data_IF_759246630286
#
_entry.id   IF_759246630286
#
_cell.length_a   1.000
_cell.length_b   1.000
_cell.length_c   1.000
_cell.angle_alpha   90.00
_cell.angle_beta   90.00
_cell.angle_gamma   90.00
#
_symmetry.space_group_name_H-M   'P 1'
#
loop_
_entity.id
_entity.type
_entity.pdbx_description
1 polymer ?
#
# COMPACT_ATOMS: atom_id res chain seq x y z
N UNK A 1 3.68 -7.34 -3.07
CA UNK A 1 3.15 -8.31 -2.70
C UNK A 1 3.83 -9.41 -2.88
N UNK A 2 4.49 -10.21 -1.80
CA UNK A 2 5.30 -11.49 -2.36
C UNK A 2 3.97 -12.48 -2.17
N UNK A 3 3.47 -13.27 -3.82
CA UNK A 3 2.82 -14.09 -3.61
C UNK A 3 3.22 -15.51 -3.39
N UNK A 4 2.67 -15.97 -1.65
CA UNK A 4 2.81 -17.40 -1.50
C UNK A 4 1.22 -18.67 -2.08
N UNK A 5 1.89 -18.28 -3.49
CA UNK A 5 0.55 -19.14 -4.48
C UNK A 5 0.96 -20.43 -4.66
N UNK A 6 0.03 -21.40 -3.60
CA UNK A 6 -0.28 -22.72 -4.58
C UNK A 6 0.52 -23.46 -5.46
N UNK A 7 1.88 -23.46 -5.48
CA UNK A 7 2.83 -24.77 -6.29
C UNK A 7 3.87 -25.13 -5.40
N UNK A 8 3.47 -26.25 -4.34
CA UNK A 8 4.57 -26.90 -4.04
C UNK A 8 4.82 -27.54 -5.15
N UNK A 9 6.00 -26.47 -6.06
CA UNK A 9 6.52 -27.52 -7.62
C UNK A 9 7.71 -27.61 -7.46
N UNK A 10 8.08 -29.42 -7.93
CA UNK A 10 9.15 -30.03 -7.49
C UNK A 10 10.65 -29.29 -7.43
N UNK A 11 11.90 -30.10 -7.05
CA UNK A 11 12.87 -29.12 -6.84
C UNK A 11 13.62 -29.17 -8.22
N UNK A 12 13.70 -27.97 -8.17
CA UNK A 12 15.08 -28.02 -9.60
C UNK A 12 16.10 -26.21 -8.55
N UNK A 13 17.05 -26.99 -7.82
CA UNK A 13 18.27 -26.41 -8.04
C UNK A 13 18.56 -26.56 -6.31
N UNK A 14 19.17 -27.22 -5.78
CA UNK A 14 20.07 -27.95 -4.45
C UNK A 14 20.38 -25.93 -3.81
N UNK A 15 19.45 -25.85 -3.43
CA UNK A 15 19.96 -24.82 -2.40
C UNK A 15 19.87 -25.55 -1.15
N UNK A 16 21.63 -25.85 -0.56
CA UNK A 16 21.18 -26.02 1.18
C UNK A 16 20.31 -25.44 1.94
N UNK A 17 19.38 -25.99 2.30
CA UNK A 17 18.65 -25.58 3.58
C UNK A 17 19.34 -25.18 4.56
N UNK A 18 19.20 -23.96 4.79
CA UNK A 18 20.10 -22.74 6.00
C UNK A 18 19.77 -23.52 7.52
N UNK A 19 18.44 -24.61 7.72
CA UNK A 19 18.61 -24.96 8.66
C UNK A 19 19.65 -25.99 9.08
N UNK A 20 21.05 -25.61 10.22
CA UNK A 20 21.93 -26.33 10.40
C UNK A 20 21.44 -28.04 10.77
N UNK A 21 22.24 -28.69 10.03
CA UNK A 21 21.99 -30.17 10.42
C UNK A 21 22.54 -30.32 11.68
N UNK A 22 21.73 -30.41 12.67
CA UNK A 22 21.88 -30.57 14.04
C UNK A 22 21.62 -32.12 13.53
N UNK A 23 22.70 -33.13 14.47
CA UNK A 23 23.14 -34.36 13.95
C UNK A 23 21.38 -35.31 14.40
N UNK A 24 21.55 -36.49 13.57
CA UNK A 24 20.66 -37.28 13.18
C UNK A 24 19.27 -37.52 14.79
N UNK A 25 18.83 -36.76 14.72
CA UNK A 25 17.82 -36.20 16.19
C UNK A 25 16.55 -35.58 15.27
N UNK A 26 15.54 -34.98 15.02
CA UNK A 26 14.45 -34.81 14.97
C UNK A 26 14.74 -32.82 14.93
N UNK A 27 14.93 -32.88 12.88
CA UNK A 27 14.89 -31.49 12.91
C UNK A 27 13.77 -30.38 13.38
N UNK A 28 13.90 -29.80 14.79
CA UNK A 28 13.15 -28.49 15.28
C UNK A 28 12.72 -27.74 14.53
N UNK A 29 11.39 -27.23 14.17
CA UNK A 29 11.10 -25.95 13.62
C UNK A 29 11.24 -24.97 14.63
N UNK A 30 11.86 -23.48 13.68
CA UNK A 30 12.20 -22.84 14.86
C UNK A 30 10.88 -22.03 15.25
N UNK A 31 10.75 -21.62 16.13
CA UNK A 31 9.96 -20.67 17.41
C UNK A 31 9.68 -19.33 16.31
N UNK A 32 8.36 -19.30 16.13
CA UNK A 32 7.69 -17.96 15.22
C UNK A 32 8.20 -16.87 16.18
N UNK A 33 8.12 -15.44 15.85
CA UNK A 33 7.87 -14.18 16.45
C UNK A 33 6.33 -14.67 17.20
N UNK A 34 6.30 -13.43 18.27
CA UNK A 34 5.18 -13.40 18.84
C UNK A 34 4.65 -12.40 18.09
N UNK A 35 5.12 -11.56 17.78
CA UNK A 35 4.16 -10.12 17.07
C UNK A 35 3.89 -10.14 15.79
N UNK A 36 3.99 -11.17 14.98
CA UNK A 36 2.91 -11.98 14.07
C UNK A 36 1.08 -12.12 14.52
N UNK A 37 0.69 -11.47 12.93
CA UNK A 37 -0.46 -11.25 13.15
C UNK A 37 -0.89 -11.75 12.23
N UNK A 38 -2.34 -12.86 11.96
CA UNK A 38 -2.67 -13.14 11.42
C UNK A 38 -4.63 -12.59 10.58
N UNK A 39 -4.73 -11.97 9.70
CA UNK A 39 -6.02 -11.76 9.25
C UNK A 39 -6.36 -12.49 8.25
N UNK A 40 -7.88 -12.72 8.24
CA UNK A 40 -8.76 -13.13 7.40
C UNK A 40 -8.38 -12.50 6.02
N UNK A 41 -8.09 -13.49 4.63
CA UNK A 41 -8.21 -12.62 3.61
C UNK A 41 -9.26 -13.17 2.63
N UNK A 42 -8.99 -13.08 1.15
CA UNK A 42 -10.08 -13.24 0.46
C UNK A 42 -10.22 -14.34 -0.01
N UNK A 43 -11.17 -15.05 -0.07
CA UNK A 43 -11.18 -17.01 -1.00
C UNK A 43 -10.24 -16.70 -2.42
N UNK A 44 -10.13 -17.27 -2.37
CA UNK A 44 -9.22 -17.59 -3.57
C UNK A 44 -10.28 -17.91 -4.98
N UNK A 45 -10.09 -18.00 -6.49
CA UNK A 45 -11.28 -18.54 -7.44
C UNK A 45 -11.99 -19.43 -7.22
N UNK A 46 -11.36 -20.22 -6.98
CA UNK A 46 -11.51 -22.14 -6.32
C UNK A 46 -12.28 -21.86 -5.13
N UNK A 47 -12.50 -20.20 -4.28
CA UNK A 47 -13.55 -20.40 -2.75
C UNK A 47 -12.33 -21.06 -2.13
N UNK A 48 -11.55 -21.61 -2.10
CA UNK A 48 -10.33 -21.59 -1.19
C UNK A 48 -10.39 -20.54 -0.04
N UNK A 49 -9.94 -20.68 1.15
CA UNK A 49 -9.94 -19.59 2.56
C UNK A 49 -8.36 -18.92 1.97
N UNK A 50 -8.22 -18.09 2.19
CA UNK A 50 -6.80 -17.15 2.49
C UNK A 50 -7.06 -16.67 3.77
N UNK A 51 -5.58 -16.62 3.95
CA UNK A 51 -5.06 -15.74 4.85
C UNK A 51 -3.80 -14.62 4.81
N UNK A 52 -3.66 -13.50 5.68
CA UNK A 52 -2.90 -12.83 5.59
C UNK A 52 -2.01 -12.29 7.03
N UNK A 53 -0.54 -13.57 7.05
CA UNK A 53 0.64 -12.98 7.62
C UNK A 53 0.91 -11.77 7.51
N UNK A 54 0.73 -10.78 8.76
CA UNK A 54 1.42 -9.50 9.28
C UNK A 54 2.66 -9.49 9.57
N UNK A 55 3.72 -8.76 9.72
CA UNK A 55 5.00 -8.71 10.23
C UNK A 55 4.53 -6.96 10.63
N UNK A 56 4.64 -6.44 11.92
CA UNK A 56 4.38 -5.35 12.36
C UNK A 56 6.01 -4.66 12.46
N UNK A 57 6.81 -5.06 12.40
CA UNK A 57 8.37 -4.40 12.80
C UNK A 57 9.33 -3.72 11.20
N UNK A 58 8.53 -4.97 10.10
CA UNK A 58 8.77 -4.70 8.97
C UNK A 58 7.61 -3.87 8.12
N UNK A 59 6.44 -3.86 8.45
CA UNK A 59 5.16 -3.36 7.79
C UNK A 59 5.22 -4.38 6.97
N UNK A 60 4.98 -5.40 6.56
CA UNK A 60 4.99 -6.66 5.26
C UNK A 60 3.74 -7.52 5.83
N UNK A 61 2.92 -7.64 4.56
CA UNK A 61 2.25 -8.43 4.26
C UNK A 61 2.51 -9.40 3.33
N UNK A 62 2.49 -11.42 3.98
CA UNK A 62 2.51 -12.35 3.18
C UNK A 62 1.23 -13.11 2.66
N UNK A 63 1.00 -12.89 2.05
CA UNK A 63 -0.98 -13.72 1.85
C UNK A 63 -0.67 -14.98 1.23
N UNK A 64 -1.10 -16.25 2.52
CA UNK A 64 -0.49 -17.71 2.61
C UNK A 64 -2.38 -18.62 2.36
N UNK A 65 -2.02 -19.37 1.31
CA UNK A 65 -3.27 -20.15 1.37
C UNK A 65 -3.53 -21.39 2.51
N UNK A 66 -4.38 -21.80 1.64
CA UNK A 66 -5.14 -22.92 3.19
C UNK A 66 -3.86 -24.26 3.86
N UNK A 67 -3.02 -24.89 2.72
CA UNK A 67 -2.16 -25.27 3.18
C UNK A 67 -0.93 -24.71 4.19
N UNK A 68 -0.68 -23.31 4.03
CA UNK A 68 0.51 -22.34 5.02
C UNK A 68 -0.36 -22.72 6.00
N UNK A 69 -1.60 -21.93 6.07
CA UNK A 69 -2.22 -21.84 7.35
C UNK A 69 -2.26 -22.54 8.43
N UNK A 70 -2.59 -24.29 7.63
CA UNK A 70 -2.99 -25.55 8.50
C UNK A 70 -1.51 -25.83 8.94
N UNK A 71 -0.61 -25.68 8.35
CA UNK A 71 0.92 -26.32 8.69
C UNK A 71 1.37 -24.72 10.34
N UNK A 72 1.16 -23.66 9.70
CA UNK A 72 1.51 -22.85 10.80
C UNK A 72 0.46 -23.19 11.97
N UNK A 73 -0.80 -23.63 11.97
CA UNK A 73 -1.84 -23.64 13.01
C UNK A 73 -0.92 -24.98 13.95
N UNK A 74 -0.63 -25.38 13.41
CA UNK A 74 -0.06 -26.55 13.97
C UNK A 74 1.50 -26.58 14.34
N UNK A 75 2.20 -25.43 14.41
CA UNK A 75 3.62 -25.41 14.06
C UNK A 75 4.27 -25.37 15.59
N UNK A 76 3.58 -25.45 16.57
CA UNK A 76 4.10 -25.93 17.72
C UNK A 76 4.05 -27.19 18.30
N UNK A 77 3.57 -28.24 17.46
CA UNK A 77 4.07 -29.53 17.80
C UNK A 77 5.83 -29.72 17.39
N UNK A 78 6.21 -28.40 16.61
CA UNK A 78 7.86 -28.81 16.08
C UNK A 78 8.42 -29.50 15.92
N UNK A 79 8.31 -30.52 15.12
CA UNK A 79 8.47 -31.60 14.38
C UNK A 79 7.45 -31.89 12.73
N UNK A 80 8.46 -31.19 12.04
CA UNK A 80 7.80 -31.08 10.54
C UNK A 80 7.13 -32.48 10.13
N UNK A 81 7.86 -33.65 10.18
CA UNK A 81 6.76 -34.99 10.12
C UNK A 81 5.57 -34.76 11.08
N UNK A 82 5.67 -34.41 12.56
CA UNK A 82 4.37 -34.78 13.41
C UNK A 82 3.34 -33.39 12.71
N UNK A 83 3.83 -32.31 12.10
CA UNK A 83 2.55 -31.29 11.99
C UNK A 83 2.57 -32.00 10.52
N UNK A 84 3.09 -32.33 9.15
CA UNK A 84 2.56 -33.01 8.29
C UNK A 84 1.56 -33.89 8.48
N UNK A 85 2.15 -34.90 9.54
CA UNK A 85 1.11 -36.07 9.68
C UNK A 85 -0.42 -35.44 10.65
N UNK A 86 0.35 -34.62 11.44
CA UNK A 86 -1.25 -33.48 12.08
C UNK A 86 -2.39 -33.23 10.89
N UNK A 87 -2.05 -32.75 10.25
CA UNK A 87 -2.32 -31.85 8.99
C UNK A 87 -3.35 -33.69 8.09
N UNK A 88 -2.51 -33.84 7.62
CA UNK A 88 -3.08 -35.21 6.52
C UNK A 88 -4.24 -35.62 7.20
N UNK A 89 -4.12 -36.04 9.06
CA UNK A 89 -5.33 -36.69 9.70
C UNK A 89 -6.18 -36.12 10.17
N UNK A 90 -6.57 -34.53 10.39
CA UNK A 90 -7.62 -33.55 10.67
C UNK A 90 -8.25 -32.55 9.04
N UNK A 91 -7.66 -32.96 7.96
CA UNK A 91 -8.11 -32.20 6.66
C UNK A 91 -7.63 -32.67 5.49
N UNK A 92 -8.31 -32.60 4.38
CA UNK A 92 -8.00 -33.50 3.19
C UNK A 92 -6.71 -33.15 2.09
N UNK A 93 -5.97 -31.74 3.01
CA UNK A 93 -4.66 -31.72 1.86
C UNK A 93 -3.22 -32.91 2.26
N UNK A 94 -3.61 -33.17 1.10
CA UNK A 94 -1.60 -33.71 1.00
C UNK A 94 -0.50 -33.09 1.15
N UNK A 95 -0.09 -33.17 2.58
CA UNK A 95 1.13 -31.99 2.73
C UNK A 95 2.25 -32.85 3.53
N UNK A 96 3.31 -32.70 2.75
CA UNK A 96 4.48 -33.78 3.65
C UNK A 96 6.00 -32.95 4.32
N UNK A 97 6.62 -33.48 4.90
CA UNK A 97 7.62 -33.18 5.83
C UNK A 97 8.50 -31.85 5.05
N UNK A 98 8.71 -32.12 3.91
CA UNK A 98 9.36 -31.42 2.89
C UNK A 98 8.77 -30.03 2.32
N UNK A 99 7.22 -29.96 2.40
CA UNK A 99 6.72 -28.55 2.58
C UNK A 99 6.36 -27.94 3.74
N UNK A 100 6.83 -28.24 4.98
CA UNK A 100 6.87 -27.54 5.77
C UNK A 100 8.39 -27.41 5.94
N UNK A 101 9.01 -28.04 5.61
CA UNK A 101 10.48 -27.98 5.55
C UNK A 101 10.66 -26.13 4.75
N UNK A 102 9.94 -26.28 3.66
CA UNK A 102 10.27 -25.15 2.44
C UNK A 102 9.11 -24.08 3.12
N UNK A 103 8.58 -23.84 3.62
CA UNK A 103 7.46 -22.73 4.37
C UNK A 103 8.59 -22.76 5.82
N UNK A 104 9.38 -23.47 6.64
CA UNK A 104 9.87 -23.01 7.66
C UNK A 104 11.45 -22.16 7.25
N UNK A 105 11.96 -22.69 5.82
CA UNK A 105 13.30 -21.92 5.03
C UNK A 105 12.32 -20.39 4.98
N UNK A 106 11.41 -20.35 3.98
CA UNK A 106 10.75 -18.96 3.49
C UNK A 106 10.54 -18.04 5.02
N UNK A 107 9.67 -18.52 5.98
CA UNK A 107 9.72 -17.69 7.40
C UNK A 107 10.71 -17.24 8.03
N UNK A 108 12.50 -18.54 8.06
CA UNK A 108 13.31 -17.92 7.91
C UNK A 108 14.35 -16.64 7.69
N UNK A 109 13.99 -16.67 5.99
CA UNK A 109 14.62 -16.14 5.21
C UNK A 109 14.17 -14.90 5.69
N UNK A 110 12.36 -14.89 5.83
CA UNK A 110 12.09 -13.71 6.15
C UNK A 110 11.83 -13.00 7.31
N UNK A 111 13.07 -12.88 8.04
CA UNK A 111 12.80 -12.94 9.64
C UNK A 111 11.84 -12.89 10.29
N UNK A 112 10.67 -13.59 9.92
CA UNK A 112 9.24 -14.10 10.83
C UNK A 112 9.45 -14.83 12.05
N UNK A 113 11.08 -15.68 12.30
CA UNK A 113 11.48 -16.39 12.97
C UNK A 113 11.82 -15.99 14.33
N UNK A 114 11.73 -16.27 15.73
CA UNK A 114 12.49 -15.80 17.08
C UNK A 114 13.86 -16.17 16.73
N UNK A 115 14.85 -14.86 17.30
CA UNK A 115 16.44 -15.60 16.86
C UNK A 115 17.16 -15.68 18.30
N UNK A 116 17.16 -17.15 18.64
CA UNK A 116 17.26 -17.49 19.93
C UNK A 116 18.63 -17.79 19.55
N UNK A 117 19.63 -18.03 18.80
CA UNK A 117 21.11 -18.65 18.63
C UNK A 117 22.00 -17.64 18.79
N UNK A 118 22.79 -17.97 18.98
CA UNK A 118 24.51 -16.81 18.72
C UNK A 118 24.58 -17.08 17.09
N UNK A 119 24.33 -18.13 16.16
CA UNK A 119 24.11 -17.97 14.64
C UNK A 119 23.37 -16.96 14.13
N UNK A 120 21.68 -17.07 14.47
CA UNK A 120 20.90 -16.34 14.46
C UNK A 120 21.34 -14.75 14.81
N UNK A 121 21.60 -14.53 15.93
CA UNK A 121 22.90 -13.00 15.66
C UNK A 121 23.35 -12.66 14.83
N UNK A 122 24.22 -13.54 14.74
CA UNK A 122 25.39 -13.22 13.90
C UNK A 122 24.91 -12.97 12.21
N UNK A 123 23.76 -14.17 12.06
CA UNK A 123 23.00 -13.44 10.34
C UNK A 123 22.37 -12.16 10.43
N UNK A 124 21.63 -11.90 11.24
CA UNK A 124 21.10 -10.59 11.37
C UNK A 124 21.92 -9.58 11.26
N UNK A 125 22.86 -9.94 12.14
CA UNK A 125 24.30 -8.78 12.00
C UNK A 125 25.10 -8.62 10.74
N UNK A 126 25.43 -10.22 9.68
CA UNK A 126 25.25 -10.06 8.50
C UNK A 126 24.87 -9.33 7.74
N UNK A 127 23.15 -9.43 7.61
CA UNK A 127 22.54 -9.22 6.87
C UNK A 127 22.35 -7.63 7.06
N UNK A 128 22.73 -6.83 8.27
CA UNK A 128 22.42 -5.48 8.29
C UNK A 128 23.90 -5.27 7.87
N UNK A 129 25.12 -5.26 8.24
CA UNK A 129 26.43 -5.46 7.73
C UNK A 129 26.09 -5.03 6.39
N UNK A 130 25.33 -6.10 5.18
CA UNK A 130 25.52 -6.62 4.15
C UNK A 130 24.76 -5.45 3.53
N UNK A 131 23.86 -4.69 4.15
CA UNK A 131 22.73 -3.69 3.95
C UNK A 131 23.62 -2.19 3.62
N UNK A 132 24.91 -1.82 4.00
CA UNK A 132 25.83 -0.57 4.56
C UNK A 132 26.34 -0.79 3.14
N UNK A 133 25.96 -0.95 2.52
CA UNK A 133 26.34 -0.68 0.44
C UNK A 133 26.61 0.34 0.32
N UNK A 134 27.97 0.83 0.00
CA UNK A 134 28.31 2.17 -0.58
C UNK A 134 27.14 2.58 -1.82
N UNK A 135 27.02 3.71 -1.01
CA UNK A 135 25.64 4.53 -1.75
C UNK A 135 25.67 4.31 -3.02
N UNK A 136 26.15 4.36 -3.98
CA UNK A 136 26.38 4.45 -5.59
C UNK A 136 26.01 3.14 -6.05
N UNK A 137 26.46 1.58 -5.47
CA UNK A 137 25.82 0.65 -5.41
C UNK A 137 24.70 0.43 -4.76
N UNK A 138 23.66 1.09 -3.84
CA UNK A 138 22.46 1.18 -3.84
C UNK A 138 21.85 1.62 -5.04
N UNK A 139 21.95 3.10 -5.13
CA UNK A 139 21.42 3.80 -5.91
C UNK A 139 21.37 3.17 -7.43
N UNK A 140 22.75 2.44 -7.96
CA UNK A 140 22.80 1.17 -8.97
C UNK A 140 21.68 0.23 -8.79
N UNK A 141 21.20 -0.46 -7.69
CA UNK A 141 20.61 -1.40 -7.49
C UNK A 141 18.90 -1.13 -7.13
N UNK A 142 18.74 0.41 -6.63
CA UNK A 142 17.35 1.02 -6.42
C UNK A 142 17.08 2.04 -7.60
N UNK A 143 17.49 2.43 -8.45
CA UNK A 143 17.33 3.71 -9.13
C UNK A 143 16.03 3.09 -9.73
N UNK A 144 15.50 2.42 -9.49
CA UNK A 144 14.06 1.48 -10.26
C UNK A 144 13.18 2.19 -9.65
N UNK A 145 13.26 2.19 -8.44
CA UNK A 145 12.40 1.80 -7.05
C UNK A 145 13.04 2.25 -5.90
N UNK A 146 12.68 3.94 -5.06
CA UNK A 146 13.03 3.94 -3.67
C UNK A 146 12.26 4.54 -3.10
N UNK A 147 11.82 4.63 -1.46
CA UNK A 147 10.61 5.45 -1.14
C UNK A 147 11.34 6.06 0.01
N UNK A 148 11.39 7.76 0.22
CA UNK A 148 11.47 8.79 1.11
C UNK A 148 10.21 8.93 2.20
N UNK A 149 10.27 8.22 3.19
CA UNK A 149 9.21 8.61 4.29
C UNK A 149 9.28 9.83 4.71
N UNK A 150 8.63 10.87 4.56
CA UNK A 150 8.91 12.59 4.90
C UNK A 150 8.30 12.47 6.18
N UNK A 151 7.30 11.84 6.89
CA UNK A 151 6.67 11.99 7.96
C UNK A 151 5.27 11.08 8.38
N UNK A 152 4.93 10.77 9.40
CA UNK A 152 4.12 10.23 10.35
C UNK A 152 2.56 10.40 10.78
N UNK A 153 1.92 10.47 9.78
CA UNK A 153 0.74 11.12 9.34
C UNK A 153 -0.36 10.93 10.39
N UNK A 154 -0.34 9.91 11.23
CA UNK A 154 -1.16 9.29 12.22
C UNK A 154 -2.37 10.45 12.84
N UNK A 155 -1.48 10.87 13.58
CA UNK A 155 -1.72 12.21 14.51
C UNK A 155 -2.59 12.80 13.94
N UNK A 156 -2.80 13.40 12.66
CA UNK A 156 -2.88 14.12 12.14
C UNK A 156 -4.44 13.70 11.35
N UNK A 157 -4.10 11.97 10.81
CA UNK A 157 -5.32 11.71 10.42
C UNK A 157 -6.35 11.32 11.22
N UNK A 158 -6.05 10.79 12.69
CA UNK A 158 -7.09 10.68 13.60
C UNK A 158 -8.20 11.75 14.65
N UNK A 159 -6.88 13.06 14.29
CA UNK A 159 -8.05 14.51 14.40
C UNK A 159 -8.63 14.48 12.99
N UNK A 160 -8.49 14.62 11.91
CA UNK A 160 -9.39 15.19 10.89
C UNK A 160 -10.60 14.10 10.36
N UNK A 161 -9.98 13.05 10.62
CA UNK A 161 -11.52 11.97 10.66
C UNK A 161 -12.76 11.98 10.71
N UNK A 162 -13.34 12.66 12.47
CA UNK A 162 -14.41 12.79 12.41
C UNK A 162 -14.98 14.23 11.68
N UNK A 163 -14.03 15.36 11.58
CA UNK A 163 -14.26 16.42 10.62
C UNK A 163 -14.96 16.44 9.30
N UNK A 164 -13.98 15.48 8.22
CA UNK A 164 -14.14 14.97 7.17
C UNK A 164 -15.27 14.02 7.01
N UNK A 165 -15.91 13.37 8.22
CA UNK A 165 -17.04 12.43 7.97
C UNK A 165 -18.51 12.80 7.44
N UNK A 166 -18.24 14.16 6.94
CA UNK A 166 -19.55 14.20 6.07
C UNK A 166 -19.36 14.56 4.47
N UNK A 167 -18.14 13.93 3.90
CA UNK A 167 -17.75 14.21 2.75
C UNK A 167 -17.88 12.88 2.62
N UNK A 168 -18.37 11.61 3.19
CA UNK A 168 -18.62 10.26 2.23
C UNK A 168 -20.06 9.83 2.83
N UNK A 169 -21.07 11.17 2.69
CA UNK A 169 -22.45 11.10 2.81
C UNK A 169 -23.21 11.72 1.30
N UNK A 170 -24.35 10.79 1.53
CA UNK A 170 -24.90 11.11 -0.24
C UNK A 170 -25.32 12.54 -0.03
N UNK A 171 -25.43 13.12 0.75
CA UNK A 171 -25.45 14.49 0.32
C UNK A 171 -24.76 15.58 -0.20
N UNK A 172 -23.49 15.02 0.44
CA UNK A 172 -22.21 15.59 -0.30
C UNK A 172 -21.72 15.36 -1.59
N UNK A 173 -21.94 13.94 -2.37
CA UNK A 173 -22.45 13.98 -3.29
C UNK A 173 -23.26 14.58 -4.37
N UNK A 174 -24.24 14.47 -3.92
CA UNK A 174 -25.33 15.42 -4.61
C UNK A 174 -25.09 16.64 -4.25
N UNK A 175 -24.73 17.84 -3.50
CA UNK A 175 -23.63 18.65 -3.66
C UNK A 175 -22.66 19.10 -4.46
N UNK A 176 -21.73 18.35 -4.57
CA UNK A 176 -20.85 18.38 -5.40
C UNK A 176 -21.29 17.91 -7.00
N UNK A 177 -22.35 17.33 -7.06
CA UNK A 177 -22.91 17.24 -8.70
C UNK A 177 -23.95 18.47 -9.06
N UNK A 178 -24.14 19.43 -8.33
CA UNK A 178 -25.29 20.22 -7.77
C UNK A 178 -23.86 21.68 -8.51
N UNK A 179 -22.74 21.38 -7.46
CA UNK A 179 -21.55 22.63 -8.11
C UNK A 179 -21.37 22.48 -9.71
N UNK A 180 -20.75 21.06 -9.78
CA UNK A 180 -20.65 21.04 -11.25
C UNK A 180 -21.50 21.09 -12.28
N UNK A 181 -23.04 20.92 -11.71
CA UNK A 181 -23.65 21.14 -12.83
C UNK A 181 -23.87 23.05 -12.79
N UNK A 182 -23.86 23.63 -11.97
CA UNK A 182 -23.78 25.27 -11.72
C UNK A 182 -22.67 25.81 -11.86
N UNK A 183 -21.26 24.84 -12.05
CA UNK A 183 -19.89 25.62 -12.65
C UNK A 183 -19.87 25.40 -13.97
N UNK A 184 -20.50 24.21 -14.29
CA UNK A 184 -20.19 24.02 -16.12
C UNK A 184 -21.27 25.11 -16.67
N UNK A 185 -22.41 25.52 -16.09
CA UNK A 185 -23.06 26.47 -16.79
C UNK A 185 -22.86 27.76 -16.31
N UNK A 186 -22.03 28.08 -15.71
CA UNK A 186 -21.59 29.64 -15.26
C UNK A 186 -20.02 29.70 -16.26
N UNK A 187 -19.46 28.62 -16.47
CA UNK A 187 -18.25 28.67 -17.50
C UNK A 187 -18.71 28.74 -18.71
N UNK A 188 -19.77 27.88 -19.01
CA UNK A 188 -20.34 28.50 -20.11
C UNK A 188 -20.96 29.86 -20.84
N UNK A 189 -21.23 30.26 -19.37
CA UNK A 189 -21.97 31.80 -19.64
C UNK A 189 -20.90 32.90 -19.82
N UNK A 190 -19.66 32.66 -19.24
CA UNK A 190 -18.29 33.28 -19.60
C UNK A 190 -17.32 32.67 -20.26
N UNK A 191 -17.98 31.96 -21.79
CA UNK A 191 -17.28 30.97 -22.58
C UNK A 191 -15.54 31.72 -22.92
N UNK A 192 -15.82 32.87 -23.28
CA UNK A 192 -14.55 33.93 -23.60
C UNK A 192 -13.45 33.89 -22.55
N UNK A 193 -14.25 34.34 -21.29
CA UNK A 193 -13.14 34.91 -20.27
C UNK A 193 -12.36 33.38 -20.12
N UNK A 194 -13.28 32.41 -19.59
CA UNK A 194 -12.56 30.98 -19.90
C UNK A 194 -11.15 30.65 -21.05
N UNK A 195 -11.84 30.76 -22.10
CA UNK A 195 -10.90 30.46 -23.08
C UNK A 195 -9.81 31.50 -22.43
N UNK A 196 -9.65 32.73 -22.79
CA UNK A 196 -9.14 33.75 -22.16
C UNK A 196 -7.78 33.70 -21.07
N UNK A 197 -8.60 32.26 -20.29
CA UNK A 197 -7.63 32.16 -18.88
C UNK A 197 -6.40 31.28 -19.63
N UNK A 198 -6.33 30.71 -20.82
CA UNK A 198 -5.60 29.75 -21.62
C UNK A 198 -4.32 30.59 -21.57
N UNK A 199 -4.29 31.66 -21.82
CA UNK A 199 -3.06 32.78 -22.16
C UNK A 199 -2.06 33.03 -20.79
N UNK A 200 -2.91 32.66 -19.63
CA UNK A 200 -2.13 32.06 -18.66
C UNK A 200 -0.64 31.29 -19.20
N UNK A 201 -0.88 30.33 -19.66
CA UNK A 201 0.26 29.31 -19.89
C UNK A 201 1.40 29.62 -21.08
N UNK A 202 0.95 30.91 -21.50
CA UNK A 202 1.96 31.73 -22.52
C UNK A 202 3.26 32.04 -21.72
N UNK A 203 3.46 32.47 -20.52
CA UNK A 203 4.20 32.97 -19.73
C UNK A 203 4.48 32.24 -18.79
N UNK A 204 6.29 32.32 -18.22
CA UNK A 204 6.66 31.22 -17.47
C UNK A 204 6.11 31.15 -16.00
N UNK A 205 5.53 32.29 -15.16
CA UNK A 205 4.91 32.58 -14.29
C UNK A 205 3.23 31.22 -14.23
N UNK A 206 2.40 31.30 -15.45
CA UNK A 206 1.82 29.87 -15.69
C UNK A 206 2.34 28.92 -15.56
N UNK A 207 3.58 27.88 -15.56
CA UNK A 207 4.29 26.75 -15.38
C UNK A 207 4.20 26.97 -14.00
N UNK A 208 4.58 27.94 -13.53
CA UNK A 208 4.88 27.91 -11.81
C UNK A 208 3.53 27.49 -11.71
N UNK A 209 2.74 27.99 -11.56
CA UNK A 209 1.11 27.99 -10.83
C UNK A 209 0.91 26.12 -11.34
N UNK A 210 1.03 25.74 -12.70
CA UNK A 210 0.67 24.98 -12.90
C UNK A 210 1.59 23.91 -12.22
N UNK A 211 2.69 23.65 -12.01
CA UNK A 211 3.38 23.24 -11.16
C UNK A 211 2.97 23.16 -9.39
N UNK A 212 2.84 24.07 -8.50
CA UNK A 212 2.10 24.27 -7.42
C UNK A 212 0.45 23.94 -7.51
N UNK A 213 -0.08 24.04 -8.93
CA UNK A 213 -1.49 24.03 -8.77
C UNK A 213 -1.58 21.42 -8.66
N UNK A 214 -0.76 21.45 -9.39
CA UNK A 214 -0.49 19.59 -9.72
C UNK A 214 -0.15 19.48 -8.30
N UNK A 215 1.21 19.97 -7.77
CA UNK A 215 1.61 19.37 -7.01
C UNK A 215 0.69 19.48 -5.37
N UNK A 216 -0.21 20.40 -5.41
CA UNK A 216 -1.36 20.81 -4.37
C UNK A 216 -2.38 19.75 -4.54
N UNK A 217 -2.70 19.74 -5.81
CA UNK A 217 -3.78 18.18 -6.17
C UNK A 217 -3.45 16.90 -5.66
N UNK A 218 -1.81 16.22 -6.10
CA UNK A 218 -1.35 15.37 -5.47
C UNK A 218 -1.43 15.26 -4.00
N UNK A 219 -0.82 16.35 -3.32
CA UNK A 219 -1.07 16.18 -2.02
C UNK A 219 -1.97 15.70 -1.39
N UNK A 220 -3.47 16.80 -1.81
CA UNK A 220 -5.07 15.85 -1.04
C UNK A 220 -5.27 14.92 -2.04
N UNK A 221 -4.76 14.30 -3.13
CA UNK A 221 -4.69 12.55 -3.56
C UNK A 221 -4.67 11.73 -2.73
N UNK A 222 -3.00 12.01 -2.19
CA UNK A 222 -2.74 11.30 -1.03
C UNK A 222 -3.37 11.56 0.29
N UNK A 223 -3.53 12.67 0.92
CA UNK A 223 -4.46 12.85 2.16
C UNK A 223 -5.98 11.86 1.59
N UNK A 224 -6.51 12.01 0.31
CA UNK A 224 -7.61 11.40 -0.14
C UNK A 224 -7.85 9.56 0.18
N UNK A 225 -6.59 8.98 0.14
CA UNK A 225 -5.94 7.75 0.53
C UNK A 225 -6.19 7.75 2.17
N UNK A 226 -5.09 8.32 2.44
CA UNK A 226 -4.72 8.27 3.88
C UNK A 226 -6.20 8.51 5.13
N UNK A 227 -7.05 9.55 4.41
CA UNK A 227 -8.28 9.57 5.47
C UNK A 227 -9.37 8.59 5.18
N UNK A 228 -9.16 8.12 4.00
CA UNK A 228 -10.31 6.89 3.37
C UNK A 228 -9.91 5.75 4.37
N UNK A 229 -8.44 5.27 4.26
CA UNK A 229 -7.79 4.00 5.13
C UNK A 229 -8.00 4.31 6.21
N UNK A 230 -8.14 5.57 7.10
CA UNK A 230 -7.94 5.50 8.53
C UNK A 230 -9.22 5.30 9.05
N UNK A 231 -10.58 5.67 8.23
CA UNK A 231 -11.53 5.50 8.26
C UNK A 231 -12.18 4.35 8.19
N UNK A 232 -11.78 3.62 7.76
CA UNK A 232 -12.00 1.89 7.41
C UNK A 232 -11.19 1.03 8.76
N UNK A 233 -10.35 1.66 9.49
CA UNK A 233 -9.29 1.39 10.61
C UNK A 233 -7.79 1.11 10.16
N UNK A 234 -7.27 1.46 8.76
CA UNK A 234 -6.46 1.01 8.73
C UNK A 234 -5.44 1.85 9.18
N UNK A 235 -4.38 1.74 9.76
CA UNK A 235 -3.36 2.56 10.34
C UNK A 235 -2.45 2.92 8.77
N UNK A 236 -1.93 4.19 8.58
CA UNK A 236 -1.15 4.82 7.75
C UNK A 236 0.16 4.89 8.52
N UNK A 237 1.31 4.50 8.28
CA UNK A 237 2.58 4.85 9.16
C UNK A 237 3.53 5.44 8.68
N UNK A 238 3.69 5.59 7.41
CA UNK A 238 4.38 7.04 6.29
C UNK A 238 3.26 7.19 5.01
N UNK A 239 3.97 8.84 5.03
CA UNK A 239 3.68 9.69 3.89
C UNK A 239 4.95 10.29 3.55
N UNK A 240 5.09 10.34 2.23
CA UNK A 240 6.50 11.05 1.50
C UNK A 240 6.23 10.60 -0.04
N UNK A 241 7.45 10.85 -0.47
CA UNK A 241 8.34 10.51 -2.20
C UNK A 241 8.61 9.71 -2.42
N UNK A 242 8.48 9.23 -3.43
CA UNK A 242 8.54 8.09 -3.79
C UNK A 242 8.95 7.92 -5.20
N UNK A 243 10.47 7.39 -5.47
CA UNK A 243 11.11 7.48 -6.67
C UNK A 243 11.48 6.42 -7.87
N UNK A 244 10.30 6.50 -9.12
CA UNK A 244 10.17 5.57 -10.27
C UNK A 244 11.30 5.82 -11.68
N UNK A 245 12.34 5.16 -11.45
CA UNK A 245 13.40 6.01 -12.30
C UNK A 245 13.67 7.41 -12.26
N UNK A 246 14.05 7.86 -10.89
CA UNK A 246 14.53 9.08 -10.88
C UNK A 246 13.33 10.04 -10.80
N UNK A 247 12.20 10.12 -11.28
CA UNK A 247 11.02 10.83 -11.12
C UNK A 247 9.82 10.59 -9.78
N UNK A 248 9.81 11.77 -9.15
CA UNK A 248 9.62 12.26 -7.93
C UNK A 248 8.19 12.30 -8.05
N UNK A 249 7.39 10.94 -6.98
CA UNK A 249 5.84 10.92 -6.91
C UNK A 249 5.93 11.06 -5.15
N UNK A 250 4.69 11.75 -5.19
CA UNK A 250 3.85 11.44 -3.98
C UNK A 250 3.49 10.21 -3.55
N UNK A 251 3.52 9.38 -2.19
CA UNK A 251 2.74 8.77 -1.99
C UNK A 251 2.86 8.15 -0.58
N UNK A 252 1.47 7.52 -0.22
CA UNK A 252 0.37 7.38 0.99
C UNK A 252 0.79 5.97 1.19
N UNK A 253 0.92 5.44 2.36
CA UNK A 253 1.54 3.61 2.87
C UNK A 253 0.22 3.55 3.21
N UNK A 254 -0.49 3.22 2.29
CA UNK A 254 -2.10 2.51 2.31
C UNK A 254 -1.91 0.71 2.95
N UNK A 255 -0.95 0.33 3.10
CA UNK A 255 -0.58 -1.45 2.71
C UNK A 255 -1.95 -2.15 4.02
N UNK A 256 -1.68 -1.53 4.99
CA UNK A 256 -2.36 -2.13 5.83
C UNK A 256 -4.54 -2.27 5.88
N UNK A 257 -4.62 -1.76 4.56
CA UNK A 257 -5.60 -2.00 3.61
C UNK A 257 -5.69 -3.60 3.20
N UNK A 258 -4.40 -4.39 3.27
CA UNK A 258 -4.36 -5.61 3.21
C UNK A 258 -5.27 -6.60 3.91
N UNK A 259 -5.42 -6.11 5.05
CA UNK A 259 -5.97 -6.57 6.45
C UNK A 259 -7.67 -6.62 6.31
N UNK A 260 -8.21 -5.78 5.42
CA UNK A 260 -9.31 -5.64 5.14
C UNK A 260 -9.87 -7.04 4.59
N UNK A 261 -10.83 -7.64 4.67
CA UNK A 261 -11.41 -8.83 4.23
C UNK A 261 -11.88 -8.60 3.57
N UNK A 262 -13.03 -7.53 2.61
CA UNK A 262 -14.09 -7.12 1.53
C UNK A 262 -13.07 -6.43 0.60
N UNK A 263 -13.77 -6.08 -0.34
CA UNK A 263 -12.82 -5.98 -1.76
C UNK A 263 -13.47 -4.40 -1.38
N UNK A 264 -14.74 -3.85 -0.65
CA UNK A 264 -15.42 -2.62 -1.10
C UNK A 264 -14.54 -1.88 -0.62
N UNK A 265 -13.83 -1.65 1.04
CA UNK A 265 -13.20 -1.08 1.25
C UNK A 265 -12.20 -0.93 0.43
N UNK A 266 -11.35 -1.73 0.22
CA UNK A 266 -9.91 -1.27 -0.75
C UNK A 266 -10.04 -0.76 -2.03
N UNK A 267 -11.51 -0.98 -2.68
CA UNK A 267 -11.43 -0.45 -4.13
C UNK A 267 -12.10 1.04 -3.45
N UNK A 268 -12.72 1.47 -2.43
CA UNK A 268 -12.92 2.92 -1.72
C UNK A 268 -11.69 3.93 -1.78
N UNK A 269 -10.68 3.07 -0.58
CA UNK A 269 -9.15 3.22 -0.35
C UNK A 269 -8.56 3.54 -1.86
N UNK A 270 -8.50 2.99 -2.97
CA UNK A 270 -8.01 2.51 -3.88
C UNK A 270 -8.39 3.82 -5.20
N UNK A 271 -9.71 4.13 -4.99
CA UNK A 271 -10.51 5.56 -5.71
C UNK A 271 -10.32 6.25 -4.79
N UNK A 272 -10.31 6.66 -3.61
CA UNK A 272 -10.20 7.82 -2.79
C UNK A 272 -9.64 9.50 -3.17
N UNK A 273 -8.51 9.18 -3.93
CA UNK A 273 -7.18 9.75 -4.48
C UNK A 273 -8.13 10.54 -5.83
N UNK A 274 -8.77 9.46 -6.69
CA UNK A 274 -9.05 10.16 -7.45
C UNK A 274 -10.92 10.94 -7.29
N UNK A 275 -10.91 10.71 -6.52
CA UNK A 275 -12.76 11.20 -5.77
C UNK A 275 -12.02 12.29 -4.82
N UNK A 276 -11.24 12.64 -5.03
CA UNK A 276 -10.52 13.65 -4.37
C UNK A 276 -9.95 14.78 -5.10
N UNK A 277 -9.27 14.45 -5.99
CA UNK A 277 -9.12 15.72 -7.22
C UNK A 277 -10.49 15.50 -7.75
N UNK A 278 -10.98 14.29 -8.62
CA UNK A 278 -12.36 15.54 -9.11
C UNK A 278 -13.47 16.07 -8.40
N UNK A 279 -13.70 16.14 -6.84
CA UNK A 279 -13.74 16.89 -5.93
C UNK A 279 -13.50 18.06 -5.86
N UNK A 280 -12.08 18.21 -5.73
CA UNK A 280 -11.25 19.58 -6.30
C UNK A 280 -11.55 19.98 -7.53
N UNK A 281 -11.24 19.25 -8.57
CA UNK A 281 -11.81 19.98 -9.96
C UNK A 281 -13.16 20.72 -10.01
N UNK A 282 -14.02 20.27 -9.89
CA UNK A 282 -14.89 20.52 -9.17
C UNK A 282 -15.17 21.95 -8.82
N UNK A 283 -14.64 22.37 -7.56
CA UNK A 283 -14.78 22.91 -6.32
C UNK A 283 -14.16 24.07 -7.30
N UNK A 284 -12.91 23.41 -7.84
CA UNK A 284 -12.00 25.06 -8.36
C UNK A 284 -12.87 25.79 -10.01
N UNK A 285 -13.51 24.82 -10.85
CA UNK A 285 -14.37 25.15 -11.81
C UNK A 285 -15.41 26.36 -10.97
N UNK A 286 -16.27 25.47 -10.10
CA UNK A 286 -16.99 26.54 -9.74
C UNK A 286 -16.81 27.67 -8.96
N UNK A 287 -15.60 27.73 -7.77
CA UNK A 287 -15.17 29.16 -7.83
C UNK A 287 -14.68 30.11 -9.09
N UNK A 288 -13.83 29.44 -9.93
CA UNK A 288 -12.82 30.37 -10.89
C UNK A 288 -14.16 31.26 -11.66
N UNK A 289 -15.43 30.83 -11.43
CA UNK A 289 -16.61 31.44 -11.97
C UNK A 289 -16.98 32.81 -11.05
N UNK A 290 -16.88 33.05 -10.05
CA UNK A 290 -16.44 34.25 -9.02
C UNK A 290 -15.91 35.28 -8.95
N UNK A 291 -14.54 34.49 -9.06
CA UNK A 291 -13.19 35.38 -8.94
C UNK A 291 -13.01 36.27 -9.80
N UNK A 292 -12.88 37.13 -9.59
CA UNK A 292 -12.29 39.12 -10.48
C UNK A 292 -10.75 38.85 -11.09
N UNK A 293 -10.77 39.19 -11.83
CA UNK A 293 -9.13 39.12 -12.36
C UNK A 293 -7.96 39.17 -11.61
N UNK A 294 -7.01 38.44 -11.54
CA UNK A 294 -6.13 37.75 -10.74
C UNK A 294 -5.44 37.02 -10.58
N UNK A 295 -4.70 36.83 -9.50
CA UNK A 295 -3.48 35.38 -9.52
C UNK A 295 -4.45 34.06 -8.76
N UNK A 296 -5.82 34.77 -7.82
CA UNK A 296 -6.73 33.55 -7.64
C UNK A 296 -7.38 32.71 -8.98
N UNK A 297 -7.95 33.63 -9.58
CA UNK A 297 -8.71 33.39 -10.72
C UNK A 297 -7.53 32.32 -11.67
N UNK A 298 -6.60 32.95 -11.75
CA UNK A 298 -5.85 31.87 -12.54
C UNK A 298 -5.52 30.56 -11.73
N UNK A 299 -5.31 30.05 -10.52
CA UNK A 299 -4.95 28.91 -10.02
C UNK A 299 -6.21 28.08 -9.66
N UNK A 300 -7.08 28.75 -9.77
CA UNK A 300 -8.22 28.27 -9.67
C UNK A 300 -8.51 28.12 -11.25
N UNK A 301 -8.11 28.16 -12.01
CA UNK A 301 -8.70 27.83 -13.43
C UNK A 301 -7.41 26.46 -14.02
N UNK A 302 -5.73 26.68 -13.17
CA UNK A 302 -5.32 25.64 -13.12
C UNK A 302 -5.47 24.52 -12.82
N UNK A 303 -5.71 24.72 -11.62
CA UNK A 303 -6.10 23.68 -10.81
C UNK A 303 -7.35 22.75 -11.35
N UNK A 304 -8.51 23.59 -11.78
CA UNK A 304 -9.75 23.27 -12.04
C UNK A 304 -9.42 22.40 -13.72
N UNK A 305 -8.54 23.03 -14.50
CA UNK A 305 -8.35 22.14 -16.00
C UNK A 305 -7.40 21.35 -15.86
N UNK A 306 -5.88 21.41 -14.85
CA UNK A 306 -5.06 20.25 -14.91
C UNK A 306 -5.75 19.07 -14.29
N UNK A 307 -6.62 19.18 -13.42
CA UNK A 307 -7.25 17.94 -12.90
C UNK A 307 -8.51 17.65 -13.46
N UNK A 308 -9.07 17.96 -14.02
CA UNK A 308 -9.61 17.25 -14.80
C UNK A 308 -8.91 16.46 -16.25
N UNK A 309 -7.96 17.06 -16.40
CA UNK A 309 -7.33 16.33 -17.85
C UNK A 309 -6.34 15.49 -17.37
N UNK A 310 -5.83 15.58 -16.17
CA UNK A 310 -4.68 14.72 -15.60
C UNK A 310 -6.06 12.89 -14.97
N UNK A 311 -7.10 14.00 -13.84
CA UNK A 311 -7.87 12.56 -14.08
C UNK A 311 -8.81 11.59 -14.50
N UNK A 312 -9.08 12.64 -15.79
CA UNK A 312 -10.21 11.75 -16.36
C UNK A 312 -9.25 11.04 -17.90
N UNK A 313 -8.14 11.50 -18.60
CA UNK A 313 -7.19 11.39 -19.43
C UNK A 313 -6.98 9.62 -19.39
#
# INVERSE_FOLDING_TARGET
MELLSNRLGSPTTAAKSLLTPAGEGSKTLPPLRQDLALYPGEAEADGSPTWTLHDPAANRFYRIGWPAFEILSRWSLGSPEQVARAVRAQTTLQVDAEDVLGLADMLYRGHLCEASTADDSRRLLDAHQAGRRHWAKWLLEHYLFFRVPLWRPMRLLRALTPWVGWAYTRGFFLLLAGLLLAGLFLVSRQWDGFVDSFKAFDHWSGFIGLGLALSFSKVLHEFGHALTATRYGCKVPSMGVAFLVMWPMLYTDVNEAWKLPSRRPRLHIAGAGIATELALAVLATFVWSFLPEGPLKVAAFMLATSTWLITLA
#
